data_IF_821501091747
#
_entry.id   IF_821501091747
#
_cell.length_a   1.000
_cell.length_b   1.000
_cell.length_c   1.000
_cell.angle_alpha   90.00
_cell.angle_beta   90.00
_cell.angle_gamma   90.00
#
_symmetry.space_group_name_H-M   'P 1'
#
loop_
_entity.id
_entity.type
_entity.pdbx_description
1 polymer ?
#
# COMPACT_ATOMS: atom_id res chain seq x y z
N UNK A 1 54.01 -33.79 -11.28
CA UNK A 1 53.36 -33.24 -12.59
C UNK A 1 52.07 -32.81 -12.31
N UNK A 2 51.51 -31.96 -12.46
CA UNK A 2 50.54 -31.52 -13.06
C UNK A 2 48.69 -32.08 -12.25
N UNK A 3 47.62 -31.37 -11.97
CA UNK A 3 47.76 -29.91 -11.96
C UNK A 3 45.95 -29.81 -11.22
N UNK A 4 45.41 -29.29 -10.28
CA UNK A 4 43.93 -29.69 -10.07
C UNK A 4 43.10 -28.84 -9.11
N UNK A 5 43.62 -27.74 -8.60
CA UNK A 5 43.21 -26.73 -8.11
C UNK A 5 41.59 -26.51 -8.63
N UNK A 6 40.19 -26.57 -8.02
CA UNK A 6 39.27 -25.90 -8.74
C UNK A 6 38.51 -25.65 -7.41
N UNK A 7 39.03 -24.92 -7.34
CA UNK A 7 37.66 -23.99 -5.77
C UNK A 7 36.53 -23.77 -6.87
N UNK A 8 35.51 -24.10 -6.88
CA UNK A 8 34.15 -23.75 -7.34
C UNK A 8 33.25 -22.70 -6.22
N UNK A 9 33.48 -22.01 -5.93
CA UNK A 9 33.05 -20.71 -5.80
C UNK A 9 31.65 -20.74 -5.81
N UNK A 10 30.84 -20.80 -4.28
CA UNK A 10 29.56 -20.52 -3.83
C UNK A 10 29.21 -18.64 -3.94
N UNK A 11 29.28 -18.24 -5.44
CA UNK A 11 29.47 -16.87 -5.55
C UNK A 11 27.79 -16.08 -5.52
N UNK A 12 27.80 -15.05 -4.64
CA UNK A 12 26.56 -14.26 -3.93
C UNK A 12 25.38 -15.31 -3.77
N UNK A 13 24.70 -14.56 -2.45
CA UNK A 13 23.63 -14.76 -2.29
C UNK A 13 22.92 -13.90 -3.14
N UNK A 14 21.51 -13.80 -3.84
CA UNK A 14 20.82 -12.73 -4.03
C UNK A 14 21.27 -11.33 -3.03
N UNK A 15 21.69 -10.29 -3.15
CA UNK A 15 21.59 -9.24 -2.24
C UNK A 15 20.15 -8.90 -2.36
N UNK A 16 19.50 -9.30 -1.54
CA UNK A 16 17.54 -9.09 -1.89
C UNK A 16 17.95 -7.16 -1.33
N UNK A 17 18.36 -6.37 -2.25
CA UNK A 17 17.82 -4.72 -2.53
C UNK A 17 16.37 -4.79 -1.60
N UNK A 18 16.35 -5.19 -1.07
CA UNK A 18 14.79 -4.75 -0.51
C UNK A 18 15.15 -3.37 0.84
N UNK A 19 15.19 -2.33 -0.27
CA UNK A 19 15.16 -0.99 0.24
C UNK A 19 14.19 -1.01 0.86
N UNK A 20 13.64 -1.80 2.13
CA UNK A 20 12.75 -1.47 3.42
C UNK A 20 11.87 -0.23 2.86
N UNK A 21 10.65 -0.61 2.38
CA UNK A 21 10.06 0.65 2.61
C UNK A 21 9.98 0.79 4.10
N UNK A 22 10.83 1.38 4.76
CA UNK A 22 10.61 1.93 6.17
C UNK A 22 9.41 2.68 7.09
N UNK A 23 8.75 3.35 6.06
CA UNK A 23 7.44 3.46 6.19
C UNK A 23 6.55 3.07 6.21
N UNK A 24 5.62 2.58 7.06
CA UNK A 24 4.36 1.90 6.38
C UNK A 24 3.32 3.27 6.19
N UNK A 25 2.67 3.03 4.89
CA UNK A 25 1.61 4.06 4.57
C UNK A 25 0.66 4.75 5.84
N UNK A 26 0.79 5.99 5.91
CA UNK A 26 -0.33 6.79 6.64
C UNK A 26 -1.91 6.51 6.59
N UNK A 27 -2.22 6.03 7.51
CA UNK A 27 -4.37 6.18 7.37
C UNK A 27 -4.62 7.41 8.32
N UNK A 28 -5.68 7.65 8.20
CA UNK A 28 -5.90 8.53 8.95
C UNK A 28 -7.17 7.60 9.79
N UNK A 29 -6.62 8.65 11.52
CA UNK A 29 -7.46 7.88 12.27
C UNK A 29 -8.35 8.56 12.81
N UNK A 30 -8.40 9.75 12.80
CA UNK A 30 -9.20 10.69 13.13
C UNK A 30 -9.75 11.51 12.17
N UNK A 31 -10.99 12.48 11.29
CA UNK A 31 -11.47 13.43 10.66
C UNK A 31 -12.43 13.96 11.37
N UNK A 32 -13.10 15.63 10.69
CA UNK A 32 -14.42 15.84 10.65
C UNK A 32 -15.10 15.72 10.71
N UNK A 33 -16.03 14.92 11.81
CA UNK A 33 -17.68 14.48 10.64
C UNK A 33 -18.82 15.64 10.85
N UNK A 34 -19.80 16.30 10.03
CA UNK A 34 -20.23 17.17 9.89
C UNK A 34 -21.62 16.61 10.53
N UNK A 35 -21.97 15.42 10.80
CA UNK A 35 -22.92 15.03 11.28
C UNK A 35 -22.93 15.03 13.07
N UNK A 36 -21.84 14.65 13.33
CA UNK A 36 -21.11 14.38 14.85
C UNK A 36 -20.68 16.47 15.15
N UNK A 37 -20.40 16.86 14.46
CA UNK A 37 -20.23 18.20 14.72
C UNK A 37 -18.45 18.49 15.74
N UNK A 38 -17.57 17.22 15.73
CA UNK A 38 -16.95 16.63 16.08
C UNK A 38 -15.87 15.61 15.33
N UNK A 39 -14.49 15.94 15.81
CA UNK A 39 -13.50 15.35 15.40
C UNK A 39 -13.79 13.75 15.59
N UNK A 40 -13.66 12.73 15.03
CA UNK A 40 -14.41 11.47 14.94
C UNK A 40 -13.09 10.33 14.52
N UNK A 41 -12.99 9.33 15.10
CA UNK A 41 -12.41 8.17 15.03
C UNK A 41 -13.10 7.35 13.66
N UNK A 42 -12.56 7.33 12.35
CA UNK A 42 -12.78 6.66 11.32
C UNK A 42 -12.95 5.33 11.31
N UNK A 43 -13.48 4.70 10.13
CA UNK A 43 -13.28 3.38 9.90
C UNK A 43 -13.42 3.39 8.14
N UNK A 44 -12.15 2.73 7.54
CA UNK A 44 -11.47 2.62 6.17
C UNK A 44 -12.44 1.59 5.37
N UNK A 45 -12.80 1.67 4.43
CA UNK A 45 -13.75 0.67 3.71
C UNK A 45 -13.90 1.24 2.27
N UNK A 46 -12.99 -0.50 1.68
CA UNK A 46 -12.98 -0.28 -0.07
C UNK A 46 -14.60 0.25 -0.62
N UNK A 47 -14.48 1.17 -1.36
CA UNK A 47 -15.22 1.47 -2.09
C UNK A 47 -15.47 1.28 -3.87
N UNK A 48 -13.95 1.24 -4.41
CA UNK A 48 -14.02 0.96 -5.57
C UNK A 48 -12.31 0.03 -6.16
N UNK A 49 -12.25 -0.90 -6.82
CA UNK A 49 -10.75 -1.15 -7.58
C UNK A 49 -10.99 -0.20 -8.85
N UNK A 50 -9.86 0.31 -9.17
CA UNK A 50 -9.15 0.70 -10.33
C UNK A 50 -8.20 0.21 -10.84
N UNK A 51 -8.29 0.93 -12.07
CA UNK A 51 -6.45 0.47 -13.10
C UNK A 51 -5.46 1.15 -12.44
N UNK A 52 -5.62 2.34 -11.71
CA UNK A 52 -4.17 2.75 -11.09
C UNK A 52 -4.22 2.56 -9.52
N UNK A 53 -5.35 1.89 -8.73
CA UNK A 53 -5.15 1.52 -7.99
C UNK A 53 -6.85 1.30 -7.29
N UNK A 54 -6.56 0.94 -5.61
CA UNK A 54 -7.97 0.86 -4.64
C UNK A 54 -8.46 2.51 -4.31
N UNK A 55 -9.54 2.48 -4.52
CA UNK A 55 -10.45 3.90 -3.73
C UNK A 55 -11.11 3.49 -2.65
N UNK A 56 -10.57 4.33 -1.38
CA UNK A 56 -11.46 3.88 -0.18
C UNK A 56 -11.82 4.91 -0.21
N UNK A 57 -13.16 4.70 1.28
CA UNK A 57 -14.44 5.83 2.18
C UNK A 57 -13.48 5.48 3.16
N UNK A 58 -13.88 6.79 3.77
CA UNK A 58 -13.68 6.97 5.36
C UNK A 58 -14.71 7.34 5.75
N UNK A 59 -15.25 6.18 7.00
CA UNK A 59 -16.77 6.96 7.46
C UNK A 59 -16.53 7.01 8.72
N UNK A 60 -17.26 8.04 9.08
CA UNK A 60 -17.71 8.16 10.73
C UNK A 60 -17.78 6.97 11.55
N UNK A 61 -16.82 6.38 12.55
CA UNK A 61 -17.24 5.08 13.37
C UNK A 61 -18.75 5.22 14.30
N UNK A 62 -19.37 6.60 14.40
CA UNK A 62 -20.62 6.26 15.24
C UNK A 62 -21.92 6.69 14.42
N UNK A 63 -21.87 7.28 13.32
CA UNK A 63 -23.02 7.68 12.34
C UNK A 63 -22.63 6.84 10.79
N UNK A 64 -21.79 6.44 10.60
CA UNK A 64 -21.16 5.89 9.05
C UNK A 64 -21.39 6.98 8.02
N UNK A 65 -21.88 8.13 8.32
CA UNK A 65 -21.20 9.24 7.40
C UNK A 65 -19.98 9.16 6.59
N UNK A 66 -19.88 9.62 5.46
CA UNK A 66 -18.80 9.81 4.88
C UNK A 66 -18.14 10.94 5.16
N UNK A 67 -16.67 10.61 5.53
CA UNK A 67 -16.20 11.75 5.98
C UNK A 67 -14.78 12.12 4.98
N UNK A 68 -14.52 11.37 4.41
CA UNK A 68 -13.65 11.04 3.02
C UNK A 68 -12.67 9.97 2.11
N UNK A 69 -12.24 10.53 1.63
CA UNK A 69 -12.01 9.47 0.33
C UNK A 69 -9.87 8.86 0.25
N UNK A 70 -9.53 7.56 0.45
CA UNK A 70 -8.25 7.67 0.11
C UNK A 70 -8.25 6.75 -1.24
N UNK A 71 -7.00 7.39 -2.13
CA UNK A 71 -6.67 6.71 -3.05
C UNK A 71 -5.57 6.07 -2.93
N UNK A 72 -5.26 4.33 -3.17
CA UNK A 72 -4.18 3.56 -2.73
C UNK A 72 -3.96 3.38 -4.19
N UNK A 73 -2.40 3.98 -4.64
CA UNK A 73 -2.25 3.01 -6.04
C UNK A 73 -1.45 2.14 -5.72
N UNK A 74 -1.61 1.11 -6.42
CA UNK A 74 -1.43 0.01 -6.63
C UNK A 74 0.31 0.07 -7.36
N UNK A 75 1.23 -1.17 -6.84
CA UNK A 75 2.39 -1.36 -7.29
C UNK A 75 2.51 -1.80 -8.90
N UNK A 76 0.79 -1.96 -9.50
CA UNK A 76 0.87 -2.19 -10.63
C UNK A 76 0.61 -1.22 -11.69
N UNK A 77 1.47 -0.35 -12.14
CA UNK A 77 1.28 0.77 -12.78
C UNK A 77 0.98 0.86 -14.22
N UNK A 78 0.53 -1.24 -15.04
CA UNK A 78 -0.04 -1.46 -16.50
C UNK A 78 -1.07 -1.89 -15.96
N UNK A 79 -2.18 -1.73 -15.97
CA UNK A 79 -3.59 -1.71 -16.96
C UNK A 79 -4.30 -1.47 -17.61
N UNK A 80 -3.09 -0.93 -19.03
CA UNK A 80 -4.05 -0.58 -20.63
C UNK A 80 -4.71 -1.90 -20.66
N UNK A 81 -6.11 -1.46 -20.30
CA UNK A 81 -7.06 -2.11 -21.20
C UNK A 81 -7.09 -1.50 -22.93
N UNK A 82 -6.41 -2.19 -23.74
CA UNK A 82 -6.91 -1.91 -25.09
C UNK A 82 -8.05 -2.44 -25.35
N UNK A 83 -8.91 -2.44 -25.48
CA UNK A 83 -10.24 -3.06 -26.18
C UNK A 83 -10.45 -2.17 -27.69
#
# INVERSE_FOLDING_TARGET
MQHGFIANQHRFPPRESNKQQAFKEFEASELFCPQCNRAVPVRKRLLLVLPEGDKYEYLCAFCATSVGTKLVRGANDQMHIII
#
